data_IF_182732864136
#
_entry.id   IF_182732864136
#
_cell.length_a   1.000
_cell.length_b   1.000
_cell.length_c   1.000
_cell.angle_alpha   90.00
_cell.angle_beta   90.00
_cell.angle_gamma   90.00
#
_symmetry.space_group_name_H-M   'P 1'
#
loop_
_entity.id
_entity.type
_entity.pdbx_description
1 polymer ?
#
# COMPACT_ATOMS: atom_id res chain seq x y z
N UNK A 1 -7.14 -9.73 25.67
CA UNK A 1 -7.90 -8.60 27.21
C UNK A 1 -8.43 -9.88 27.84
N UNK A 2 -9.44 -10.90 26.94
CA UNK A 2 -9.69 -12.29 28.05
C UNK A 2 -8.91 -12.85 29.12
N UNK A 3 -7.49 -12.67 28.77
CA UNK A 3 -6.59 -13.74 29.65
C UNK A 3 -6.09 -12.23 30.94
N UNK A 4 -6.88 -11.00 30.89
CA UNK A 4 -6.25 -9.85 31.65
C UNK A 4 -5.16 -8.98 31.73
N UNK A 5 -4.77 -9.51 30.03
CA UNK A 5 -3.55 -8.58 29.64
C UNK A 5 -3.70 -7.32 29.52
N UNK A 6 -3.46 -6.22 29.54
CA UNK A 6 -3.62 -5.08 29.82
C UNK A 6 -2.09 -4.52 28.48
N UNK A 7 -1.09 -5.05 28.99
CA UNK A 7 0.27 -4.22 28.00
C UNK A 7 -0.15 -5.02 26.58
N UNK A 8 -0.15 -4.45 25.88
CA UNK A 8 0.02 -4.95 24.46
C UNK A 8 0.59 -4.42 23.39
N UNK A 9 1.61 -4.64 22.68
CA UNK A 9 2.21 -3.62 21.55
C UNK A 9 2.26 -4.97 20.22
N UNK A 10 1.65 -4.34 19.16
CA UNK A 10 1.95 -5.08 17.86
C UNK A 10 3.33 -5.02 17.36
N UNK A 11 3.86 -6.20 16.51
CA UNK A 11 5.44 -5.86 15.76
C UNK A 11 5.32 -6.48 14.86
N UNK A 12 5.68 -5.17 13.88
CA UNK A 12 5.60 -5.19 12.29
C UNK A 12 6.60 -5.56 11.93
N UNK A 13 6.98 -7.10 11.44
CA UNK A 13 8.39 -7.46 11.19
C UNK A 13 8.08 -8.13 9.49
N UNK A 14 7.07 -7.41 8.89
CA UNK A 14 7.06 -7.80 7.49
C UNK A 14 6.17 -9.55 7.41
N UNK A 15 5.68 -9.88 5.79
CA UNK A 15 5.28 -10.85 5.63
C UNK A 15 5.94 -11.82 4.51
N UNK A 16 5.70 -12.92 4.65
CA UNK A 16 6.21 -14.53 3.44
C UNK A 16 5.85 -13.77 2.29
N UNK A 17 6.72 -13.70 1.28
CA UNK A 17 5.61 -13.63 0.16
C UNK A 17 6.75 -14.29 -0.92
N UNK A 18 5.70 -15.02 -2.27
CA UNK A 18 6.33 -15.41 -3.15
C UNK A 18 7.17 -15.05 -3.74
N UNK A 19 7.00 -13.57 -3.71
CA UNK A 19 7.73 -12.10 -4.77
C UNK A 19 9.04 -12.23 -3.89
N UNK A 20 9.69 -12.47 -4.87
CA UNK A 20 11.80 -12.11 -4.66
C UNK A 20 11.64 -10.58 -4.36
N UNK A 21 12.01 -10.39 -3.30
CA UNK A 21 12.61 -8.94 -3.26
C UNK A 21 14.09 -8.62 -2.36
N UNK A 22 14.13 -7.71 -2.41
CA UNK A 22 15.23 -7.26 -1.50
C UNK A 22 15.38 -7.72 -0.01
N UNK A 23 14.18 -7.84 0.37
CA UNK A 23 13.85 -7.86 1.57
C UNK A 23 13.50 -9.56 1.94
N UNK A 24 14.05 -10.10 3.43
CA UNK A 24 13.25 -11.37 3.79
C UNK A 24 11.97 -11.62 4.04
N UNK A 25 11.04 -10.66 4.58
CA UNK A 25 9.89 -10.09 4.27
C UNK A 25 9.51 -9.37 3.71
N UNK A 26 8.83 -9.43 3.18
CA UNK A 26 7.85 -8.14 2.77
C UNK A 26 7.60 -7.17 3.61
N UNK A 27 7.59 -5.83 3.49
CA UNK A 27 6.73 -5.03 4.59
C UNK A 27 5.25 -5.02 4.30
N UNK A 28 5.04 -5.09 3.70
CA UNK A 28 3.12 -4.50 3.42
C UNK A 28 3.09 -3.77 4.14
N UNK A 29 3.57 -2.15 3.89
CA UNK A 29 3.17 -1.40 4.85
C UNK A 29 1.61 -0.89 5.15
N UNK A 30 1.09 -1.49 4.01
CA UNK A 30 -0.14 -0.84 4.32
C UNK A 30 -1.18 -1.96 4.85
N UNK A 31 -0.69 -3.07 5.04
CA UNK A 31 -1.28 -3.92 6.29
C UNK A 31 -0.83 -3.36 7.40
N UNK A 32 0.37 -3.04 8.04
CA UNK A 32 0.75 -2.29 9.35
C UNK A 32 0.12 -1.16 9.52
N UNK A 33 -0.35 0.26 8.16
CA UNK A 33 -0.89 1.45 8.13
C UNK A 33 -2.71 1.15 8.47
N UNK A 34 -2.92 -0.03 7.86
CA UNK A 34 -4.13 -0.55 7.90
C UNK A 34 -4.79 -1.21 9.46
N UNK A 35 -3.61 -2.02 9.63
CA UNK A 35 -4.03 -2.30 11.62
C UNK A 35 -3.77 -1.00 12.51
N UNK A 36 -3.05 0.07 12.16
CA UNK A 36 -3.20 1.26 13.01
C UNK A 36 -4.49 1.88 12.88
N UNK A 37 -4.98 2.33 11.73
CA UNK A 37 -6.21 2.57 11.49
C UNK A 37 -7.05 2.19 12.30
N UNK A 38 -7.66 0.67 12.34
CA UNK A 38 -8.21 -0.29 13.35
C UNK A 38 -7.96 0.14 14.26
N UNK A 39 -7.10 -0.18 14.85
CA UNK A 39 -6.70 0.32 16.12
C UNK A 39 -5.81 1.44 17.01
N UNK A 40 -6.00 2.24 16.78
CA UNK A 40 -4.97 3.68 17.07
C UNK A 40 -4.69 3.69 18.02
N UNK A 41 -5.68 3.13 19.62
CA UNK A 41 -4.86 2.71 20.81
C UNK A 41 -4.04 1.86 20.71
N UNK A 42 -3.74 0.86 19.92
CA UNK A 42 -2.41 0.12 20.00
C UNK A 42 -1.21 0.59 19.95
N UNK A 43 -0.20 0.19 20.10
CA UNK A 43 1.34 0.70 19.95
C UNK A 43 1.47 -0.14 19.21
N UNK A 44 2.39 0.23 18.17
CA UNK A 44 3.14 -0.73 16.76
C UNK A 44 4.15 -0.54 17.18
N UNK A 45 4.90 -1.53 17.00
CA UNK A 45 6.65 -1.14 16.93
C UNK A 45 7.48 -2.11 15.75
N UNK A 46 8.47 -1.73 14.98
CA UNK A 46 8.88 -2.61 13.82
C UNK A 46 10.09 -2.88 14.30
N UNK A 47 10.18 -4.08 13.47
CA UNK A 47 10.70 -4.80 13.48
C UNK A 47 11.94 -5.23 12.42
N UNK A 48 12.75 -4.01 12.34
CA UNK A 48 13.37 -3.77 10.84
C UNK A 48 14.46 -5.19 10.48
N UNK A 49 15.37 -5.80 11.41
CA UNK A 49 16.22 -6.69 11.26
C UNK A 49 15.49 -7.95 10.77
N UNK A 50 14.26 -8.15 11.04
CA UNK A 50 13.17 -9.23 10.80
C UNK A 50 12.60 -9.00 8.98
N UNK A 51 12.41 -7.75 8.73
CA UNK A 51 12.24 -7.10 7.25
C UNK A 51 13.08 -7.05 6.28
N UNK A 52 14.37 -6.66 7.10
CA UNK A 52 15.24 -6.34 6.19
C UNK A 52 15.92 -7.71 6.10
N UNK A 53 16.30 -8.57 6.19
CA UNK A 53 17.12 -9.99 6.56
C UNK A 53 18.64 -10.00 6.27
N UNK A 54 19.38 -8.78 6.03
CA UNK A 54 20.49 -7.92 5.68
C UNK A 54 20.40 -6.68 6.80
N UNK A 55 21.58 -6.90 7.46
CA UNK A 55 22.11 -5.64 8.01
C UNK A 55 22.30 -4.43 7.09
N UNK A 56 22.24 -4.02 6.07
CA UNK A 56 22.31 -3.18 5.21
C UNK A 56 21.23 -2.11 5.14
N UNK A 57 19.87 -3.04 4.81
CA UNK A 57 18.82 -2.44 4.97
C UNK A 57 18.36 -1.85 6.47
N UNK A 58 18.37 -2.22 7.28
CA UNK A 58 18.00 -1.83 8.99
C UNK A 58 17.66 -0.60 8.64
N UNK A 59 18.76 0.24 8.52
CA UNK A 59 18.59 1.94 8.68
C UNK A 59 17.97 2.63 8.10
N UNK A 60 17.00 2.02 6.60
CA UNK A 60 16.26 2.43 5.74
C UNK A 60 14.64 1.80 6.49
N UNK A 61 14.89 0.62 6.58
CA UNK A 61 13.60 0.47 7.43
C UNK A 61 12.61 0.82 8.41
N UNK A 62 14.11 1.21 9.28
CA UNK A 62 13.82 1.86 10.35
C UNK A 62 12.89 3.42 10.55
N UNK A 63 13.70 4.23 9.59
CA UNK A 63 13.51 5.28 9.46
C UNK A 63 12.42 5.31 8.53
N UNK A 64 11.68 4.43 7.80
CA UNK A 64 10.35 4.10 7.09
C UNK A 64 9.48 4.10 8.26
N UNK A 65 9.81 2.94 8.92
CA UNK A 65 8.92 3.09 10.76
C UNK A 65 8.56 4.03 11.33
N UNK A 66 9.67 5.16 11.41
CA UNK A 66 8.95 6.30 12.12
C UNK A 66 8.73 7.12 11.39
N UNK A 67 8.60 7.34 9.83
CA UNK A 67 7.51 8.24 8.94
C UNK A 67 6.62 7.62 8.95
N UNK A 68 6.04 5.98 9.19
CA UNK A 68 4.86 6.00 9.86
C UNK A 68 4.16 6.10 10.77
N UNK A 69 5.00 6.88 11.58
CA UNK A 69 4.78 7.31 12.90
C UNK A 69 4.31 5.97 13.87
N UNK A 70 5.32 5.04 13.75
CA UNK A 70 5.68 3.41 14.46
C UNK A 70 6.15 4.14 16.03
N UNK A 71 6.05 3.45 17.17
CA UNK A 71 5.91 4.04 18.67
C UNK A 71 7.25 3.23 18.92
N UNK A 72 8.40 2.62 18.31
CA UNK A 72 9.68 2.22 18.28
C UNK A 72 9.80 1.04 17.10
N UNK A 73 11.63 0.20 17.82
CA UNK A 73 12.06 -0.31 16.83
C UNK A 73 12.48 -1.69 17.91
N UNK A 74 12.72 -2.74 17.32
CA UNK A 74 13.04 -3.79 17.85
C UNK A 74 14.26 -4.32 16.72
N UNK A 75 15.04 -3.57 17.21
CA UNK A 75 16.64 -4.39 16.34
C UNK A 75 17.51 -5.22 16.87
N UNK A 76 17.87 -6.43 16.38
CA UNK A 76 18.71 -7.66 16.71
C UNK A 76 20.06 -7.43 16.93
N UNK A 77 21.02 -7.44 18.01
CA UNK A 77 22.38 -6.25 18.11
C UNK A 77 22.90 -7.74 18.80
N UNK A 78 24.42 -8.07 18.07
CA UNK A 78 25.29 -8.70 18.82
C UNK A 78 26.71 -8.73 18.68
N UNK A 79 27.56 -8.57 19.70
CA UNK A 79 28.58 -8.30 19.73
C UNK A 79 29.33 -8.82 18.71
N UNK A 80 29.56 -10.23 18.26
CA UNK A 80 30.38 -10.74 17.12
C UNK A 80 28.99 -11.05 15.97
N UNK A 81 28.40 -10.42 15.28
CA UNK A 81 27.45 -10.88 14.72
C UNK A 81 27.58 -11.75 13.96
N UNK A 82 28.77 -12.09 13.24
CA UNK A 82 29.14 -13.78 12.20
C UNK A 82 29.68 -14.35 13.50
N UNK A 83 29.35 -14.92 14.19
CA UNK A 83 29.11 -15.86 15.77
C UNK A 83 27.95 -15.86 16.43
N UNK A 84 26.83 -15.09 15.60
CA UNK A 84 25.35 -15.14 16.23
C UNK A 84 24.95 -16.47 15.71
N UNK A 85 24.51 -17.11 17.02
CA UNK A 85 23.55 -18.44 16.94
C UNK A 85 22.78 -18.61 15.89
N UNK A 86 21.67 -17.65 15.97
CA UNK A 86 20.74 -17.12 14.71
C UNK A 86 21.07 -16.10 14.46
N UNK A 87 20.36 -16.08 12.88
CA UNK A 87 19.91 -15.04 12.22
C UNK A 87 21.43 -13.72 12.09
N UNK A 88 22.80 -14.32 12.05
CA UNK A 88 23.66 -13.09 11.82
C UNK A 88 23.91 -12.43 10.92
N UNK A 89 23.47 -12.86 9.62
CA UNK A 89 23.01 -11.65 8.44
C UNK A 89 22.49 -10.28 8.74
N UNK A 90 21.68 -10.49 9.15
CA UNK A 90 20.25 -9.38 9.81
C UNK A 90 20.91 -8.67 11.26
N UNK A 91 21.94 -9.36 12.12
CA UNK A 91 22.38 -8.59 13.28
C UNK A 91 23.51 -7.68 13.51
N UNK A 92 23.40 -6.54 13.86
CA UNK A 92 24.59 -5.81 13.72
C UNK A 92 24.76 -5.53 15.40
N UNK A 93 26.50 -5.04 15.24
CA UNK A 93 27.19 -5.05 16.59
C UNK A 93 26.57 -3.93 17.14
N UNK A 94 26.56 -3.30 19.08
CA UNK A 94 26.15 -2.49 19.78
C UNK A 94 26.40 -1.00 18.80
N UNK A 95 27.96 -0.76 18.39
CA UNK A 95 28.88 0.16 18.04
C UNK A 95 27.86 0.63 16.18
N UNK A 96 27.61 -0.17 16.26
CA UNK A 96 26.71 -0.11 14.74
C UNK A 96 25.41 0.28 14.64
N UNK A 97 24.50 -0.28 15.87
CA UNK A 97 23.33 0.02 16.06
C UNK A 97 23.27 1.30 16.90
N UNK A 98 23.89 2.01 17.58
CA UNK A 98 24.35 2.84 18.12
C UNK A 98 24.38 4.12 17.00
N UNK A 99 25.20 4.39 15.80
CA UNK A 99 25.10 4.36 14.61
C UNK A 99 23.57 4.70 13.97
N UNK A 100 22.97 3.95 13.81
CA UNK A 100 21.93 3.59 13.12
C UNK A 100 20.74 5.09 14.10
N UNK A 101 20.68 4.55 15.28
CA UNK A 101 19.81 5.66 15.79
C UNK A 101 20.04 6.85 15.81
N UNK A 102 21.32 7.17 16.27
CA UNK A 102 21.97 8.36 15.82
C UNK A 102 21.52 9.33 14.52
N UNK A 103 21.39 8.60 13.47
CA UNK A 103 21.48 8.50 12.30
C UNK A 103 19.90 8.92 12.24
N UNK A 104 18.13 8.52 12.91
CA UNK A 104 17.36 8.37 12.30
C UNK A 104 16.71 9.90 12.86
N UNK A 105 15.81 10.30 12.25
CA UNK A 105 14.92 11.29 12.10
C UNK A 105 13.51 10.97 12.61
N UNK A 106 13.68 11.50 13.80
CA UNK A 106 12.09 11.49 14.93
C UNK A 106 11.18 12.07 14.21
N UNK A 107 10.01 11.99 13.99
CA UNK A 107 8.93 12.72 13.12
C UNK A 107 7.93 13.05 14.09
N UNK A 108 7.14 13.76 14.28
CA UNK A 108 6.11 14.18 14.89
C UNK A 108 4.68 14.39 14.13
N UNK A 109 3.84 13.50 14.72
CA UNK A 109 1.77 13.58 13.93
C UNK A 109 1.92 14.85 13.63
N UNK A 110 1.99 15.89 14.23
CA UNK A 110 2.07 17.34 14.09
C UNK A 110 3.17 18.50 14.53
N UNK A 111 2.74 19.71 13.56
CA UNK A 111 3.93 20.75 14.16
C UNK A 111 2.78 22.04 14.24
N UNK A 112 3.31 22.54 15.31
CA UNK A 112 2.69 23.83 16.40
C UNK A 112 2.85 24.67 14.61
N UNK A 113 3.35 25.17 13.67
CA UNK A 113 4.06 26.24 12.55
C UNK A 113 3.08 26.69 12.26
N UNK A 114 1.95 27.41 11.90
CA UNK A 114 1.22 27.95 11.53
C UNK A 114 0.81 28.28 9.86
N UNK A 115 2.16 28.22 9.37
CA UNK A 115 2.30 28.72 8.14
C UNK A 115 2.47 26.97 7.01
N UNK A 116 3.20 26.44 7.91
CA UNK A 116 2.58 24.30 7.67
C UNK A 116 1.40 23.78 7.74
N UNK A 117 0.61 24.13 8.90
CA UNK A 117 -0.42 23.87 8.80
C UNK A 117 -1.39 24.29 7.83
N UNK A 118 -1.41 25.70 7.77
CA UNK A 118 -1.68 26.39 6.75
C UNK A 118 -1.81 25.92 5.17
N UNK A 119 -0.72 26.06 4.86
CA UNK A 119 -0.23 25.16 3.29
C UNK A 119 -0.57 23.47 3.19
N UNK A 120 -0.22 22.84 4.60
CA UNK A 120 -0.89 21.58 4.42
C UNK A 120 -2.54 21.70 4.32
N UNK A 121 -3.55 22.15 4.77
CA UNK A 121 -4.84 22.09 4.42
C UNK A 121 -5.17 22.59 3.31
N UNK A 122 -4.44 23.55 2.44
CA UNK A 122 -4.68 24.08 0.94
C UNK A 122 -4.56 22.90 0.19
N UNK A 123 -3.52 22.45 0.42
CA UNK A 123 -3.06 21.09 -0.16
C UNK A 123 -3.64 19.99 -0.40
N UNK A 124 -4.22 20.07 1.04
CA UNK A 124 -5.34 18.42 0.94
C UNK A 124 -6.70 19.38 0.43
N UNK A 125 -7.05 20.35 0.39
CA UNK A 125 -8.28 21.13 -0.15
C UNK A 125 -8.36 20.69 -1.77
N UNK A 126 -6.76 20.65 -2.64
CA UNK A 126 -6.78 20.33 -3.83
C UNK A 126 -6.57 19.18 -4.10
N UNK A 127 -6.20 18.12 -3.18
CA UNK A 127 -6.31 16.83 -3.27
C UNK A 127 -7.64 16.57 -3.21
N UNK A 128 -8.63 16.87 -2.06
CA UNK A 128 -10.03 16.27 -2.34
C UNK A 128 -10.95 16.34 -3.24
N UNK A 129 -10.47 17.99 -4.06
CA UNK A 129 -11.05 18.30 -4.90
C UNK A 129 -10.85 17.27 -6.38
N UNK A 130 -9.73 16.88 -6.49
CA UNK A 130 -9.44 16.14 -7.42
C UNK A 130 -9.73 14.69 -7.53
N UNK A 131 -9.97 14.08 -5.83
CA UNK A 131 -10.31 13.21 -5.93
C UNK A 131 -12.23 12.99 -5.74
N UNK A 132 -12.87 14.14 -6.12
CA UNK A 132 -14.01 14.08 -5.81
C UNK A 132 -14.16 14.01 -7.73
N UNK A 133 -13.12 14.75 -8.09
CA UNK A 133 -13.51 14.69 -9.84
C UNK A 133 -13.21 13.20 -10.55
N UNK A 134 -12.11 12.63 -9.53
CA UNK A 134 -11.65 10.91 -10.20
C UNK A 134 -13.06 10.16 -10.07
N UNK A 135 -13.77 10.29 -8.68
CA UNK A 135 -14.88 9.64 -8.09
C UNK A 135 -15.74 9.71 -9.19
N UNK A 136 -16.18 11.37 -10.07
CA UNK A 136 -17.20 11.07 -10.79
C UNK A 136 -17.17 10.90 -12.13
N UNK A 137 -15.59 10.86 -12.57
CA UNK A 137 -15.13 9.94 -13.53
C UNK A 137 -15.29 8.64 -13.78
N UNK A 138 -15.22 8.22 -12.38
CA UNK A 138 -15.54 6.69 -12.61
C UNK A 138 -16.86 6.52 -12.47
N UNK A 139 -17.36 7.16 -11.98
CA UNK A 139 -19.01 7.04 -12.01
C UNK A 139 -19.80 7.01 -13.75
N UNK A 140 -19.35 7.96 -13.89
CA UNK A 140 -19.37 8.11 -15.50
C UNK A 140 -19.18 6.48 -16.34
N UNK A 141 -17.89 6.43 -16.09
CA UNK A 141 -17.50 5.27 -16.96
C UNK A 141 -17.73 3.79 -16.24
N UNK A 142 -18.83 3.72 -15.29
CA UNK A 142 -19.46 2.45 -15.37
C UNK A 142 -20.80 2.56 -16.11
N UNK A 143 -21.21 3.70 -16.03
CA UNK A 143 -22.33 4.15 -16.34
C UNK A 143 -22.63 3.53 -17.99
N UNK A 144 -21.43 3.90 -18.39
CA UNK A 144 -20.78 3.89 -19.91
C UNK A 144 -20.87 2.31 -19.69
N UNK A 145 -19.98 1.66 -19.23
CA UNK A 145 -19.35 0.19 -19.42
C UNK A 145 -21.21 -0.85 -19.19
N UNK A 146 -22.08 -0.45 -18.00
CA UNK A 146 -23.05 -0.79 -18.24
C UNK A 146 -24.32 -0.67 -19.33
N UNK A 147 -24.17 0.42 -19.86
CA UNK A 147 -24.53 0.68 -21.21
C UNK A 147 -24.09 -0.60 -22.38
N UNK A 148 -22.97 -0.79 -22.61
CA UNK A 148 -21.44 -2.00 -23.34
C UNK A 148 -22.47 -2.63 -22.99
N UNK A 149 -22.94 -3.42 -21.37
CA UNK A 149 -23.27 -4.66 -21.30
C UNK A 149 -24.55 -4.78 -22.13
N UNK A 150 -25.45 -3.97 -21.94
CA UNK A 150 -26.54 -4.23 -22.62
C UNK A 150 -26.82 -4.25 -23.82
N UNK A 151 -26.18 -3.55 -24.95
CA UNK A 151 -25.72 -3.63 -26.22
C UNK A 151 -24.98 -4.88 -26.75
N UNK A 152 -23.65 -5.51 -25.67
CA UNK A 152 -23.51 -6.74 -25.58
C UNK A 152 -24.29 -8.21 -25.47
N UNK A 153 -25.55 -7.81 -24.36
CA UNK A 153 -26.40 -8.90 -24.24
C UNK A 153 -27.15 -8.76 -25.58
N UNK A 154 -27.75 -7.70 -25.79
CA UNK A 154 -28.57 -7.40 -27.26
C UNK A 154 -28.49 -8.13 -28.62
N UNK A 155 -26.99 -8.43 -28.51
CA UNK A 155 -26.12 -8.57 -29.49
C UNK A 155 -25.93 -10.10 -29.69
N UNK A 156 -25.76 -10.64 -28.59
CA UNK A 156 -25.50 -12.02 -27.71
C UNK A 156 -23.52 -12.27 -28.14
N UNK A 157 -22.44 -10.77 -27.64
CA UNK A 157 -21.70 -10.90 -27.82
C UNK A 157 -20.86 -10.99 -26.26
N UNK A 158 -19.36 -11.59 -25.93
CA UNK A 158 -19.59 -12.02 -24.91
C UNK A 158 -18.54 -10.66 -24.06
N UNK A 159 -18.80 -10.67 -22.75
CA UNK A 159 -18.40 -9.46 -22.10
C UNK A 159 -16.76 -9.33 -22.09
N UNK A 160 -15.86 -10.11 -22.15
CA UNK A 160 -14.63 -10.34 -22.24
C UNK A 160 -14.31 -10.02 -23.67
N UNK A 161 -13.69 -9.14 -24.20
CA UNK A 161 -12.74 -9.28 -25.09
C UNK A 161 -11.15 -8.93 -24.85
N UNK A 162 -9.91 -9.72 -25.29
CA UNK A 162 -9.03 -10.14 -24.79
C UNK A 162 -8.38 -8.49 -25.51
N UNK A 163 -8.41 -9.17 -26.88
CA UNK A 163 -7.27 -7.39 -27.86
C UNK A 163 -7.84 -6.34 -27.34
N UNK A 164 -9.20 -6.15 -27.02
CA UNK A 164 -9.19 -4.41 -26.46
C UNK A 164 -8.58 -4.72 -24.70
N UNK A 165 -8.63 -5.58 -24.37
CA UNK A 165 -7.99 -5.39 -22.95
C UNK A 165 -6.53 -4.97 -23.25
N UNK A 166 -5.88 -5.48 -23.94
CA UNK A 166 -4.59 -5.58 -24.54
C UNK A 166 -4.07 -3.82 -24.91
N UNK A 167 -5.22 -3.57 -25.78
CA UNK A 167 -4.28 -2.41 -26.10
C UNK A 167 -5.29 -0.85 -25.45
N UNK A 168 -5.90 -1.29 -24.21
CA UNK A 168 -6.25 -0.35 -23.57
C UNK A 168 -4.92 -0.32 -22.34
N UNK A 169 -4.19 -1.64 -21.53
CA UNK A 169 -3.07 -1.64 -21.12
C UNK A 169 -1.98 -0.55 -21.48
N UNK A 170 -1.66 -1.09 -23.12
CA UNK A 170 -0.58 -1.06 -23.43
C UNK A 170 -0.52 0.76 -23.84
N UNK A 171 -1.70 0.99 -24.12
CA UNK A 171 -1.91 3.21 -24.79
C UNK A 171 -2.29 3.83 -23.70
N UNK A 172 -2.71 3.26 -22.27
CA UNK A 172 -2.72 3.64 -20.86
C UNK A 172 -1.73 3.80 -20.26
N UNK A 173 -1.39 3.00 -20.05
CA UNK A 173 0.27 2.78 -19.40
C UNK A 173 1.42 3.84 -20.03
N UNK A 174 1.98 3.85 -20.87
CA UNK A 174 2.23 4.52 -22.39
C UNK A 174 1.92 6.48 -21.81
N UNK A 175 0.78 6.13 -21.97
CA UNK A 175 0.10 7.79 -21.34
C UNK A 175 0.57 8.42 -19.80
N UNK A 176 0.25 7.43 -18.79
CA UNK A 176 0.66 7.55 -17.64
C UNK A 176 2.18 7.89 -17.65
N UNK A 177 2.63 6.94 -17.90
CA UNK A 177 4.52 7.39 -18.17
C UNK A 177 4.64 8.64 -18.74
N UNK A 178 3.95 8.88 -19.32
CA UNK A 178 4.40 10.75 -20.00
C UNK A 178 4.08 11.11 -19.31
N UNK A 179 3.33 11.01 -18.46
CA UNK A 179 2.76 12.01 -17.17
C UNK A 179 3.53 12.37 -16.13
N UNK A 180 4.57 11.31 -15.81
CA UNK A 180 5.18 10.73 -14.60
C UNK A 180 4.39 9.82 -13.97
N UNK A 181 3.47 9.04 -14.11
CA UNK A 181 3.08 7.92 -13.27
C UNK A 181 3.70 6.85 -13.07
N UNK A 182 3.76 6.34 -12.08
CA UNK A 182 4.54 4.98 -11.97
C UNK A 182 3.69 3.85 -12.80
N UNK A 183 4.26 2.86 -13.63
CA UNK A 183 4.08 1.82 -14.72
C UNK A 183 3.15 1.03 -13.90
N UNK A 184 3.63 0.80 -12.70
CA UNK A 184 3.14 -0.42 -11.73
C UNK A 184 2.11 0.32 -11.42
N UNK A 185 1.77 1.05 -10.96
CA UNK A 185 0.16 1.52 -10.03
C UNK A 185 -0.35 1.71 -11.45
N UNK A 186 0.06 2.39 -12.34
CA UNK A 186 -1.46 2.24 -13.32
C UNK A 186 -1.82 1.10 -14.30
N UNK A 187 -1.05 -0.28 -14.53
CA UNK A 187 -1.09 -1.66 -14.58
C UNK A 187 -2.39 -2.13 -13.65
N UNK A 188 -1.89 -1.91 -12.21
CA UNK A 188 -2.93 -2.26 -10.69
C UNK A 188 -3.94 -1.05 -10.51
N UNK A 189 -4.01 0.00 -10.89
CA UNK A 189 -5.04 0.75 -11.36
C UNK A 189 -6.01 0.11 -12.69
N UNK A 190 -5.59 0.19 -13.56
CA UNK A 190 -6.35 -0.38 -14.76
C UNK A 190 -7.12 -1.86 -14.43
N UNK A 191 -6.45 -3.03 -13.93
CA UNK A 191 -6.35 -3.87 -13.67
C UNK A 191 -8.03 -3.95 -12.80
N UNK A 192 -8.22 -2.88 -11.95
CA UNK A 192 -9.11 -3.12 -10.68
C UNK A 192 -10.37 -2.33 -11.41
N UNK A 193 -10.00 -0.88 -12.56
CA UNK A 193 -11.01 -0.42 -13.15
C UNK A 193 -11.87 -1.75 -14.23
N UNK A 194 -11.08 -2.39 -14.66
CA UNK A 194 -11.32 -3.55 -15.43
C UNK A 194 -12.52 -4.07 -15.26
N UNK A 195 -12.07 -4.93 -13.57
CA UNK A 195 -12.25 -6.14 -13.22
C UNK A 195 -13.91 -5.72 -12.53
N UNK A 196 -13.98 -4.23 -12.52
CA UNK A 196 -15.03 -3.77 -11.67
C UNK A 196 -16.32 -3.51 -13.30
N UNK A 197 -15.40 -2.83 -14.16
CA UNK A 197 -16.01 -3.37 -15.42
C UNK A 197 -16.89 -4.02 -15.92
N UNK A 198 -16.21 -5.59 -15.73
CA UNK A 198 -16.59 -6.48 -16.01
C UNK A 198 -17.89 -6.90 -15.37
N UNK A 199 -17.67 -6.85 -13.75
CA UNK A 199 -18.89 -6.81 -12.48
C UNK A 199 -20.16 -5.98 -13.13
N UNK A 200 -20.03 -5.48 -13.79
CA UNK A 200 -21.13 -3.75 -13.86
C UNK A 200 -21.41 -4.71 -15.25
N UNK A 201 -20.87 -5.07 -16.13
CA UNK A 201 -21.57 -5.76 -17.45
C UNK A 201 -22.05 -6.96 -16.91
N UNK A 202 -21.88 -8.26 -16.16
CA UNK A 202 -22.22 -9.27 -15.32
C UNK A 202 -23.33 -9.49 -14.72
N UNK A 203 -23.58 -8.08 -14.12
CA UNK A 203 -24.65 -7.88 -13.59
C UNK A 203 -25.62 -7.38 -14.93
N UNK A 204 -25.68 -6.71 -15.54
CA UNK A 204 -26.92 -6.58 -16.58
C UNK A 204 -26.78 -7.68 -17.49
N UNK A 205 -25.89 -8.68 -17.95
CA UNK A 205 -26.01 -10.10 -18.85
C UNK A 205 -27.20 -11.08 -17.40
N UNK A 206 -27.08 -10.96 -16.45
CA UNK A 206 -27.74 -11.67 -15.37
C UNK A 206 -28.82 -11.07 -14.91
N UNK A 207 -29.68 -9.96 -15.46
CA UNK A 207 -30.79 -9.13 -15.04
C UNK A 207 -32.34 -10.41 -16.35
N UNK A 208 -32.43 -11.02 -15.67
CA UNK A 208 -33.28 -11.78 -16.13
C UNK A 208 -34.67 -10.68 -16.80
N UNK A 209 -35.12 -10.61 -17.80
CA UNK A 209 -35.89 -10.07 -18.45
C UNK A 209 -37.52 -10.39 -17.68
N UNK A 210 -37.96 -9.34 -16.78
CA UNK A 210 -38.92 -8.95 -16.55
C UNK A 210 -40.04 -9.32 -17.35
N UNK A 211 -40.88 -10.62 -17.48
CA UNK A 211 -41.67 -10.81 -18.38
C UNK A 211 -42.76 -10.05 -18.15
N UNK A 212 -43.13 -8.88 -18.85
CA UNK A 212 -44.75 -8.07 -18.50
C UNK A 212 -45.69 -9.53 -19.20
#
# INVERSE_FOLDING_TARGET
>A
NRAGITKLVAIHRGFSSFEKGPFRNAPMWDIAIELKTRFPELDMICDPSHIAGNRDLIALIAQKALDLDMAGLMIESHINTDAAWSDAKQQVTPSVLGKIIDGLVVRTVSSDNKSFKDTLSILREQIDQLDDDIMTKMASRMKISEKIGQYKKENNVTILQVNRWDEIVQTRVGMAKAMGLDEGFMRDFLRLVHHESIQVQTKVMNKVAERV
#
